data_IF_669688403768
#
_entry.id   IF_669688403768
#
_cell.length_a   1.000
_cell.length_b   1.000
_cell.length_c   1.000
_cell.angle_alpha   90.00
_cell.angle_beta   90.00
_cell.angle_gamma   90.00
#
_symmetry.space_group_name_H-M   'P 1'
#
loop_
_entity.id
_entity.type
_entity.pdbx_description
1 polymer ?
#
# COMPACT_ATOMS: atom_id res chain seq x y z
N UNK A 1 3.85 -6.40 19.02
CA UNK A 1 5.12 -6.85 19.63
C UNK A 1 5.15 -7.90 19.27
N UNK A 2 4.39 -8.63 20.33
CA UNK A 2 4.01 -9.59 20.73
C UNK A 2 3.15 -11.24 19.79
N UNK A 3 2.24 -10.31 18.53
CA UNK A 3 1.93 -10.74 17.71
C UNK A 3 3.03 -12.08 16.53
N UNK A 4 4.54 -10.55 16.70
CA UNK A 4 5.62 -11.64 15.53
C UNK A 4 6.06 -12.37 16.58
N UNK A 5 6.09 -12.14 18.08
CA UNK A 5 6.33 -13.32 19.15
C UNK A 5 6.26 -14.48 19.29
N UNK A 6 4.76 -14.74 19.26
CA UNK A 6 3.86 -15.87 19.35
C UNK A 6 3.92 -16.84 18.20
N UNK A 7 4.65 -16.45 16.99
CA UNK A 7 4.91 -17.39 15.82
C UNK A 7 6.09 -18.28 16.15
N UNK A 8 6.83 -17.39 16.99
CA UNK A 8 8.24 -18.56 17.58
C UNK A 8 7.92 -19.73 18.46
N UNK A 9 6.45 -20.13 19.10
CA UNK A 9 6.31 -21.38 19.60
C UNK A 9 5.72 -22.34 19.06
N UNK A 10 5.02 -21.98 17.49
CA UNK A 10 4.48 -22.80 16.40
C UNK A 10 5.06 -23.24 15.28
N UNK A 11 6.21 -24.68 15.18
CA UNK A 11 7.16 -24.86 14.09
C UNK A 11 5.95 -25.90 13.62
N UNK A 12 5.00 -25.13 13.05
CA UNK A 12 3.99 -26.33 11.85
C UNK A 12 3.83 -25.08 10.73
N UNK A 13 4.11 -25.40 9.87
CA UNK A 13 3.91 -25.07 8.22
C UNK A 13 2.65 -25.03 7.87
N UNK A 14 1.73 -25.36 8.44
CA UNK A 14 0.65 -26.01 7.87
C UNK A 14 -0.60 -25.05 8.38
N UNK A 15 -0.58 -23.80 8.73
CA UNK A 15 -1.56 -23.01 9.35
C UNK A 15 -1.29 -21.45 8.60
N UNK A 16 -1.81 -21.29 7.69
CA UNK A 16 -2.44 -20.42 6.81
C UNK A 16 -3.44 -19.78 7.51
N UNK A 17 -4.26 -20.80 7.80
CA UNK A 17 -5.41 -19.88 8.84
C UNK A 17 -5.03 -18.78 9.80
N UNK A 18 -5.69 -17.83 9.57
CA UNK A 18 -6.02 -16.69 10.68
C UNK A 18 -5.01 -15.83 11.20
N UNK A 19 -4.55 -15.27 9.94
CA UNK A 19 -3.58 -13.64 10.51
C UNK A 19 -5.38 -12.76 10.92
N UNK A 20 -5.30 -12.39 11.85
CA UNK A 20 -6.34 -11.19 12.26
C UNK A 20 -5.93 -10.14 10.94
N UNK A 21 -7.47 -9.71 10.74
CA UNK A 21 -7.67 -8.17 10.05
C UNK A 21 -7.48 -7.28 10.71
N UNK A 22 -6.06 -6.09 10.29
CA UNK A 22 -6.44 -5.49 11.43
C UNK A 22 -7.24 -4.73 12.04
N UNK A 23 -8.18 -4.53 11.16
CA UNK A 23 -9.63 -3.92 12.17
C UNK A 23 -9.70 -4.98 13.55
N UNK A 24 -10.02 -5.92 12.86
CA UNK A 24 -10.05 -7.29 14.35
C UNK A 24 -9.53 -6.91 15.32
N UNK A 25 -8.25 -6.83 14.89
CA UNK A 25 -7.23 -6.95 16.00
C UNK A 25 -7.06 -5.63 17.30
N UNK A 26 -7.10 -4.44 15.98
CA UNK A 26 -7.39 -2.81 16.59
C UNK A 26 -8.16 -2.48 17.42
N UNK A 27 -9.17 -3.45 17.42
CA UNK A 27 -10.53 -3.17 17.96
C UNK A 27 -10.71 -4.33 19.26
N UNK A 28 -9.98 -4.94 19.40
CA UNK A 28 -9.56 -6.40 20.64
C UNK A 28 -8.95 -5.74 21.39
N UNK A 29 -8.08 -5.16 20.63
CA UNK A 29 -6.94 -4.32 21.88
C UNK A 29 -7.59 -3.48 21.80
N UNK A 30 -8.72 -2.62 21.71
CA UNK A 30 -9.34 -1.12 22.55
C UNK A 30 -8.46 0.05 21.96
N UNK A 31 -7.73 -0.12 20.75
CA UNK A 31 -7.52 0.94 19.68
C UNK A 31 -8.74 2.06 19.19
N UNK A 32 -8.16 3.33 19.18
CA UNK A 32 -9.13 4.38 19.09
C UNK A 32 -9.27 4.39 17.54
N UNK A 33 -10.73 4.86 16.98
CA UNK A 33 -11.08 5.01 15.50
C UNK A 33 -9.88 6.11 15.22
N UNK A 34 -9.86 6.93 16.11
CA UNK A 34 -9.22 8.44 15.36
C UNK A 34 -7.66 7.73 15.43
N UNK A 35 -7.16 7.05 16.26
CA UNK A 35 -5.66 6.51 15.76
C UNK A 35 -5.80 5.48 14.46
N UNK A 36 -6.74 5.19 13.97
CA UNK A 36 -6.41 3.97 12.90
C UNK A 36 -6.71 5.15 11.22
N UNK A 37 -7.61 6.01 11.74
CA UNK A 37 -8.15 6.89 10.58
C UNK A 37 -7.36 8.22 10.70
N UNK A 38 -6.64 8.77 11.61
CA UNK A 38 -6.53 9.90 11.42
C UNK A 38 -4.57 9.84 12.03
N UNK A 39 -4.24 8.55 12.25
CA UNK A 39 -2.59 8.82 12.02
C UNK A 39 -2.20 7.31 11.41
N UNK A 40 -2.85 6.05 11.51
CA UNK A 40 -2.28 5.20 10.65
C UNK A 40 -2.46 5.09 9.07
N UNK A 41 -3.89 5.25 8.66
CA UNK A 41 -4.46 5.74 7.33
C UNK A 41 -3.29 6.65 7.05
N UNK A 42 -3.54 7.69 7.17
CA UNK A 42 -2.45 8.59 6.84
C UNK A 42 -1.12 8.60 6.73
N UNK A 43 -0.43 7.75 7.87
CA UNK A 43 1.10 7.06 7.60
C UNK A 43 1.31 6.32 7.00
N UNK A 44 0.09 4.79 6.56
CA UNK A 44 0.94 4.11 5.37
C UNK A 44 0.33 4.87 4.34
N UNK A 45 -0.43 5.30 4.04
CA UNK A 45 -0.71 5.77 2.58
C UNK A 45 0.26 7.04 2.18
N UNK A 46 0.94 7.45 3.10
CA UNK A 46 2.09 8.33 3.04
C UNK A 46 3.58 7.25 2.29
N UNK A 47 3.69 6.14 3.24
CA UNK A 47 4.76 5.27 2.66
C UNK A 47 4.54 4.44 1.15
N UNK A 48 3.50 3.63 1.09
CA UNK A 48 2.98 3.37 0.07
C UNK A 48 2.39 3.96 -1.21
N UNK A 49 2.12 5.40 -0.89
CA UNK A 49 1.81 6.47 -2.10
C UNK A 49 0.43 5.80 -2.63
N UNK A 50 -0.64 5.15 -1.36
CA UNK A 50 -1.44 4.84 -1.86
C UNK A 50 -3.04 5.10 -1.07
N UNK A 51 -3.77 4.86 -1.49
CA UNK A 51 -5.26 5.22 -0.20
C UNK A 51 -5.39 4.01 0.22
N UNK A 52 -4.69 3.82 1.63
CA UNK A 52 -4.98 2.84 2.55
C UNK A 52 -5.75 2.49 3.47
N UNK A 53 -6.30 4.01 3.60
CA UNK A 53 -7.56 3.88 4.64
C UNK A 53 -9.07 3.36 4.24
N UNK A 54 -8.55 2.82 2.82
CA UNK A 54 -10.00 1.76 2.40
C UNK A 54 -9.02 0.26 2.75
N UNK A 55 -8.00 -0.03 2.53
CA UNK A 55 -7.65 -1.33 2.88
C UNK A 55 -7.56 -1.93 4.32
N UNK A 56 -7.06 -0.57 5.00
CA UNK A 56 -6.55 -0.70 6.41
C UNK A 56 -7.36 -1.95 7.16
N UNK A 57 -8.68 -1.90 7.40
CA UNK A 57 -9.46 -2.65 8.11
C UNK A 57 -9.61 -4.46 7.68
N UNK A 58 -9.40 -4.83 6.17
CA UNK A 58 -9.18 -5.40 5.74
C UNK A 58 -7.50 -6.78 5.93
N UNK A 59 -6.56 -5.39 6.28
CA UNK A 59 -4.91 -6.07 5.56
C UNK A 59 -4.49 -6.71 6.82
N UNK A 60 -3.78 -7.83 6.71
CA UNK A 60 -3.56 -8.73 7.88
C UNK A 60 -2.09 -8.00 9.02
N UNK A 61 -2.49 -7.90 10.19
CA UNK A 61 -2.22 -7.32 11.28
C UNK A 61 -0.67 -7.97 11.02
N UNK A 62 -0.36 -8.80 10.49
CA UNK A 62 1.41 -9.49 10.40
C UNK A 62 1.86 -8.71 9.81
N UNK A 63 1.12 -8.51 8.49
CA UNK A 63 2.08 -7.14 6.98
C UNK A 63 2.12 -6.09 7.78
N UNK A 64 1.09 -5.95 8.01
CA UNK A 64 0.94 -4.33 8.81
C UNK A 64 1.89 -4.11 9.64
N UNK A 65 2.53 -4.86 10.32
CA UNK A 65 3.68 -4.76 11.56
C UNK A 65 5.10 -5.28 10.97
N UNK A 66 4.77 -6.17 10.08
CA UNK A 66 6.25 -6.24 9.41
C UNK A 66 6.76 -5.05 8.13
N UNK A 67 5.58 -4.52 7.61
CA UNK A 67 5.97 -3.07 6.92
C UNK A 67 6.69 -2.21 7.64
N UNK A 68 5.36 -1.96 8.78
CA UNK A 68 5.83 -0.80 9.21
C UNK A 68 7.39 -0.37 10.41
N UNK A 69 7.76 -2.20 10.61
CA UNK A 69 9.06 -2.18 10.63
C UNK A 69 10.20 -2.09 9.74
N UNK A 70 9.81 -2.59 8.74
CA UNK A 70 10.74 -2.46 7.17
C UNK A 70 10.89 -0.83 6.91
N UNK A 71 10.16 -0.41 7.26
CA UNK A 71 9.97 1.61 7.19
C UNK A 71 10.65 1.80 8.59
N UNK A 72 11.47 1.50 9.15
CA UNK A 72 12.00 1.37 10.78
C UNK A 72 11.41 2.25 11.46
N UNK A 73 9.78 2.42 11.33
CA UNK A 73 8.89 3.14 12.24
C UNK A 73 8.92 3.27 13.72
N UNK A 74 9.22 1.22 14.06
CA UNK A 74 9.55 1.22 15.23
C UNK A 74 10.78 1.33 16.26
N UNK A 75 11.77 2.03 15.38
CA UNK A 75 13.31 1.67 15.78
C UNK A 75 13.04 3.40 16.59
N UNK A 76 14.09 3.32 17.56
CA UNK A 76 14.79 4.37 18.42
C UNK A 76 16.39 4.25 17.48
N UNK A 77 16.84 5.31 17.11
CA UNK A 77 16.25 6.70 16.92
C UNK A 77 15.92 6.72 15.60
N UNK A 78 15.02 7.91 15.18
CA UNK A 78 14.24 7.94 13.62
C UNK A 78 15.14 8.51 12.86
N UNK A 79 15.50 7.29 11.73
CA UNK A 79 16.01 7.11 10.89
C UNK A 79 15.40 7.31 9.84
N UNK A 80 14.46 8.52 9.18
CA UNK A 80 14.35 8.73 7.79
C UNK A 80 14.87 7.19 7.12
N UNK A 81 14.29 6.85 6.13
CA UNK A 81 14.46 5.89 5.51
C UNK A 81 15.06 6.57 4.30
N UNK A 82 16.50 6.08 3.84
CA UNK A 82 17.14 7.02 2.91
C UNK A 82 16.92 7.04 1.58
N UNK A 83 15.84 7.66 1.56
CA UNK A 83 14.75 7.55 0.05
C UNK A 83 15.89 7.96 -1.21
N UNK A 84 16.49 7.40 -2.35
CA UNK A 84 16.60 7.68 -3.31
C UNK A 84 16.24 8.11 -4.62
N UNK A 85 16.74 8.69 -5.29
CA UNK A 85 15.65 9.14 -6.96
C UNK A 85 17.08 8.67 -7.98
N UNK A 86 16.32 8.70 -8.98
CA UNK A 86 17.05 8.57 -9.88
C UNK A 86 16.76 9.58 -11.03
N UNK A 87 18.30 10.49 -11.08
CA UNK A 87 17.96 11.56 -11.58
C UNK A 87 17.68 11.53 -12.97
N UNK A 88 16.48 12.08 -13.93
CA UNK A 88 16.30 12.00 -15.09
C UNK A 88 15.25 11.20 -15.16
N UNK A 89 15.00 10.69 -14.11
CA UNK A 89 13.47 10.35 -13.84
C UNK A 89 13.11 8.21 -13.88
N UNK A 90 12.47 7.85 -13.69
CA UNK A 90 11.73 6.40 -14.67
C UNK A 90 11.72 6.31 -16.00
N UNK A 91 11.52 7.44 -16.49
CA UNK A 91 11.52 7.63 -17.96
C UNK A 91 13.28 7.30 -18.72
N UNK A 92 14.20 7.49 -18.00
CA UNK A 92 15.75 7.49 -18.01
C UNK A 92 15.96 6.03 -17.98
N UNK A 93 15.54 5.40 -17.13
CA UNK A 93 15.83 3.71 -16.93
C UNK A 93 14.66 3.22 -18.08
N UNK A 94 13.60 3.53 -18.37
CA UNK A 94 12.55 2.77 -19.72
C UNK A 94 13.82 3.09 -20.87
N UNK A 95 14.02 4.27 -21.10
CA UNK A 95 14.78 4.15 -22.40
C UNK A 95 16.30 3.57 -22.05
N UNK A 96 17.07 3.41 -21.28
CA UNK A 96 18.18 2.92 -20.73
C UNK A 96 18.53 1.43 -21.32
N UNK A 97 16.69 0.83 -21.10
CA UNK A 97 16.55 -0.76 -20.49
C UNK A 97 16.32 -0.95 -22.21
N UNK A 98 15.56 -0.10 -23.01
CA UNK A 98 15.30 -0.32 -24.30
C UNK A 98 16.19 -0.01 -25.70
N UNK A 99 17.79 0.71 -24.95
CA UNK A 99 18.33 1.05 -25.75
C UNK A 99 18.74 -0.41 -26.49
N UNK A 100 19.31 -1.32 -25.91
CA UNK A 100 19.29 -3.04 -26.42
C UNK A 100 18.54 -3.53 -27.60
N UNK A 101 17.18 -2.81 -27.24
CA UNK A 101 16.26 -3.61 -28.04
C UNK A 101 16.18 -3.13 -29.78
N UNK A 102 15.77 -4.19 -30.45
CA UNK A 102 16.03 -4.18 -32.16
C UNK A 102 14.49 -3.19 -32.33
N UNK A 103 14.33 -2.51 -32.92
CA UNK A 103 13.29 -0.99 -33.11
C UNK A 103 12.29 -2.11 -33.70
N UNK A 104 12.53 -3.28 -34.58
CA UNK A 104 11.31 -4.28 -35.26
C UNK A 104 10.76 -4.81 -34.32
N UNK A 105 11.25 -5.55 -32.82
CA UNK A 105 11.09 -5.93 -31.69
C UNK A 105 9.72 -5.23 -30.93
N UNK A 106 9.81 -4.27 -30.79
CA UNK A 106 9.05 -2.95 -30.11
C UNK A 106 7.93 -2.63 -31.04
N UNK A 107 6.94 -2.67 -30.81
CA UNK A 107 5.72 -2.58 -31.10
C UNK A 107 4.89 -1.37 -30.69
N UNK A 108 4.90 -0.45 -30.63
CA UNK A 108 4.19 0.82 -29.93
C UNK A 108 3.04 0.84 -30.61
N UNK A 109 1.60 1.55 -29.47
CA UNK A 109 0.32 1.55 -29.97
C UNK A 109 -0.20 -0.04 -30.74
N UNK A 110 0.46 -1.05 -30.24
CA UNK A 110 -0.37 -1.92 -31.02
C UNK A 110 -0.93 -3.07 -29.80
N UNK A 111 -2.39 -2.54 -29.71
CA UNK A 111 -3.26 -3.11 -28.75
C UNK A 111 -3.05 -4.54 -28.80
N UNK A 112 -2.56 -5.90 -27.67
CA UNK A 112 -3.18 -7.18 -27.96
C UNK A 112 -4.72 -6.96 -27.53
N UNK A 113 -5.76 -7.59 -28.62
CA UNK A 113 -6.85 -7.49 -28.61
C UNK A 113 -7.32 -9.28 -27.83
N UNK A 114 -6.65 -10.50 -28.55
CA UNK A 114 -6.76 -11.96 -28.37
C UNK A 114 -5.50 -12.61 -28.29
N UNK A 115 -5.76 -13.78 -27.29
CA UNK A 115 -4.30 -14.80 -27.47
C UNK A 115 -5.24 -15.97 -27.54
N UNK A 116 -4.91 -16.63 -28.60
CA UNK A 116 -5.40 -18.02 -29.03
C UNK A 116 -4.53 -18.97 -28.86
N UNK A 117 -4.52 -20.42 -28.35
CA UNK A 117 -3.73 -21.46 -28.06
C UNK A 117 -4.03 -22.08 -29.37
N UNK A 118 -3.06 -22.17 -30.00
CA UNK A 118 -2.85 -22.97 -31.49
C UNK A 118 -2.40 -24.78 -31.46
N UNK A 119 -1.30 -24.67 -29.89
CA UNK A 119 -0.90 -25.91 -29.96
C UNK A 119 -0.37 -25.89 -28.76
N UNK A 120 0.06 -27.15 -28.32
CA UNK A 120 0.52 -27.14 -27.15
C UNK A 120 1.59 -26.33 -26.18
N UNK A 121 2.27 -25.40 -26.72
CA UNK A 121 2.53 -24.19 -26.38
C UNK A 121 3.24 -23.43 -27.57
N UNK A 122 2.09 -23.15 -28.16
CA UNK A 122 1.73 -22.64 -29.70
C UNK A 122 0.90 -21.37 -29.59
N UNK A 123 1.06 -20.63 -29.33
CA UNK A 123 -0.49 -18.94 -29.33
C UNK A 123 -0.01 -18.05 -30.82
N UNK A 124 -1.12 -17.47 -30.87
CA UNK A 124 -1.51 -16.80 -31.99
C UNK A 124 -2.05 -15.21 -31.20
N UNK A 125 -0.90 -14.30 -31.07
CA UNK A 125 -1.41 -13.40 -30.73
C UNK A 125 -2.05 -12.06 -31.94
N UNK A 126 -3.37 -11.60 -31.79
CA UNK A 126 -4.15 -11.25 -32.51
C UNK A 126 -4.30 -9.59 -31.81
N UNK A 127 -3.57 -8.60 -32.50
CA UNK A 127 -3.43 -7.21 -31.89
C UNK A 127 -4.75 -6.28 -32.76
N UNK A 128 -5.21 -5.29 -32.69
CA UNK A 128 -5.95 -4.11 -33.00
C UNK A 128 -6.18 -4.21 -34.00
N UNK A 129 -5.03 -3.68 -34.65
CA UNK A 129 -4.76 -3.74 -36.39
C UNK A 129 -5.51 -5.18 -36.98
N UNK A 130 -5.54 -5.57 -36.71
CA UNK A 130 -5.73 -7.21 -37.11
C UNK A 130 -4.47 -8.00 -37.67
N UNK A 131 -3.46 -8.07 -37.36
CA UNK A 131 -1.99 -8.61 -37.32
C UNK A 131 -2.21 -9.72 -36.35
N UNK A 132 -2.07 -10.98 -36.80
CA UNK A 132 -1.73 -12.21 -36.06
C UNK A 132 -0.13 -12.76 -36.04
N UNK A 133 -0.03 -12.65 -34.82
CA UNK A 133 1.59 -13.22 -34.92
C UNK A 133 1.62 -14.18 -34.13
N UNK A 134 2.91 -15.25 -34.21
CA UNK A 134 2.53 -16.27 -33.47
C UNK A 134 4.00 -16.35 -32.35
N UNK A 135 3.46 -17.24 -31.01
CA UNK A 135 4.80 -17.45 -30.44
C UNK A 135 4.85 -18.42 -29.55
N UNK A 136 5.83 -19.14 -29.41
CA UNK A 136 5.96 -20.47 -28.54
C UNK A 136 5.76 -20.32 -26.67
N UNK A 137 6.36 -19.11 -26.37
CA UNK A 137 5.84 -18.52 -25.11
C UNK A 137 5.57 -16.82 -25.55
N UNK A 138 4.84 -16.66 -24.21
CA UNK A 138 3.93 -15.28 -23.57
C UNK A 138 4.24 -14.83 -22.40
N UNK A 139 4.91 -13.70 -21.77
CA UNK A 139 4.89 -13.26 -20.96
C UNK A 139 4.27 -12.31 -20.57
N UNK A 140 3.38 -11.77 -19.74
CA UNK A 140 2.35 -10.79 -19.46
C UNK A 140 2.93 -10.42 -18.62
N UNK A 141 3.12 -9.06 -18.79
CA UNK A 141 3.46 -7.61 -17.94
C UNK A 141 2.27 -6.60 -17.55
N UNK A 142 1.18 -6.81 -17.47
CA UNK A 142 0.25 -6.08 -17.55
C UNK A 142 -0.96 -6.60 -16.27
N UNK A 143 -1.66 -5.38 -16.67
CA UNK A 143 -2.74 -5.77 -15.39
C UNK A 143 -3.57 -7.08 -15.40
N UNK A 144 -4.70 -7.83 -14.15
CA UNK A 144 -5.01 -8.73 -13.96
C UNK A 144 -6.55 -8.83 -15.39
N UNK A 145 -6.84 -7.60 -15.03
CA UNK A 145 -7.89 -7.61 -15.71
C UNK A 145 -7.87 -7.79 -17.55
N UNK A 146 -6.63 -7.10 -17.64
CA UNK A 146 -6.47 -6.97 -18.99
C UNK A 146 -6.18 -8.60 -19.44
N UNK A 147 -5.25 -9.63 -18.70
CA UNK A 147 -4.91 -10.96 -18.88
C UNK A 147 -5.92 -11.65 -18.68
N UNK A 148 -7.20 -11.52 -18.06
CA UNK A 148 -8.15 -12.53 -18.04
C UNK A 148 -9.23 -11.72 -19.47
N UNK A 149 -9.32 -10.56 -19.72
CA UNK A 149 -9.94 -10.30 -20.72
C UNK A 149 -9.22 -10.89 -22.36
N UNK A 150 -7.62 -10.68 -22.75
CA UNK A 150 -7.19 -10.99 -23.95
C UNK A 150 -7.10 -12.97 -23.64
N UNK A 151 -7.09 -13.05 -22.80
CA UNK A 151 -7.06 -14.68 -22.49
C UNK A 151 -8.32 -15.12 -22.99
N UNK A 152 -9.24 -14.50 -22.47
CA UNK A 152 -11.24 -14.63 -22.40
C UNK A 152 -10.79 -16.64 -22.09
N UNK A 153 -11.79 -16.88 -23.32
CA UNK A 153 -12.05 -18.51 -22.84
C UNK A 153 -10.82 -19.21 -23.05
N UNK A 154 -9.64 -19.09 -23.33
CA UNK A 154 -8.21 -19.68 -23.53
C UNK A 154 -7.56 -19.59 -22.16
N UNK A 155 -7.82 -19.01 -21.34
CA UNK A 155 -7.45 -19.49 -20.16
C UNK A 155 -7.81 -20.70 -19.25
N UNK A 156 -7.34 -21.11 -18.53
CA UNK A 156 -6.98 -22.47 -17.46
C UNK A 156 -7.80 -21.68 -16.25
N UNK A 157 -8.70 -22.89 -16.00
CA UNK A 157 -9.37 -22.67 -14.64
C UNK A 157 -8.55 -22.58 -13.08
N UNK A 158 -7.48 -22.85 -13.40
CA UNK A 158 -6.68 -22.59 -12.13
C UNK A 158 -6.13 -20.89 -12.54
N UNK A 159 -5.65 -20.57 -13.49
CA UNK A 159 -5.01 -19.19 -14.09
C UNK A 159 -5.91 -18.37 -13.95
N UNK A 160 -7.27 -18.65 -14.12
CA UNK A 160 -8.50 -17.23 -14.00
C UNK A 160 -8.65 -17.54 -12.64
N UNK A 161 -8.85 -18.61 -11.48
CA UNK A 161 -8.96 -18.37 -10.50
C UNK A 161 -7.69 -17.27 -9.35
N UNK A 162 -6.70 -17.49 -9.76
CA UNK A 162 -5.56 -16.93 -9.46
C UNK A 162 -5.29 -15.74 -10.08
N UNK A 163 -5.46 -15.36 -11.42
CA UNK A 163 -5.58 -14.13 -11.62
C UNK A 163 -6.52 -13.32 -11.52
N UNK A 164 -7.63 -13.44 -11.08
CA UNK A 164 -8.86 -12.99 -10.45
C UNK A 164 -8.39 -12.42 -9.22
N UNK A 165 -7.83 -13.02 -8.67
CA UNK A 165 -7.56 -12.76 -7.17
C UNK A 165 -6.45 -11.50 -6.65
N UNK A 166 -5.92 -11.37 -8.30
CA UNK A 166 -4.62 -10.38 -8.03
C UNK A 166 -5.07 -8.85 -8.27
N UNK A 167 -6.31 -8.70 -7.77
CA UNK A 167 -7.25 -7.05 -8.37
C UNK A 167 -6.44 -5.97 -8.33
N UNK A 168 -6.68 -5.11 -8.70
CA UNK A 168 -6.48 -3.42 -8.80
C UNK A 168 -7.29 -2.52 -8.59
N UNK A 169 -6.89 -1.20 -8.32
CA UNK A 169 -7.33 -0.18 -7.77
C UNK A 169 -7.11 0.43 -8.88
N UNK A 170 -8.27 1.43 -9.54
CA UNK A 170 -8.04 2.59 -9.82
C UNK A 170 -7.55 3.63 -9.42
N UNK A 171 -6.80 4.51 -9.70
CA UNK A 171 -6.05 6.02 -9.01
C UNK A 171 -5.73 6.93 -10.26
N UNK A 172 -6.19 8.34 -9.40
CA UNK A 172 -6.05 9.49 -10.51
C UNK A 172 -4.89 10.39 -9.83
N UNK A 173 -3.72 10.55 -10.74
CA UNK A 173 -2.79 11.54 -9.76
C UNK A 173 -2.81 13.00 -11.22
N UNK A 174 -2.90 14.00 -10.51
CA UNK A 174 -3.00 15.28 -11.27
C UNK A 174 -1.67 15.96 -10.87
N UNK A 175 -0.90 16.48 -11.67
CA UNK A 175 -0.04 17.34 -11.69
C UNK A 175 -0.63 18.66 -12.09
N UNK A 176 -0.07 19.68 -10.58
CA UNK A 176 -1.16 20.91 -11.04
C UNK A 176 -0.18 22.40 -9.94
N UNK A 177 -0.71 23.59 -10.27
CA UNK A 177 -0.30 24.47 -9.70
C UNK A 177 -1.12 25.53 -8.94
N UNK A 178 -2.37 24.95 -8.89
CA UNK A 178 -3.71 25.07 -8.39
C UNK A 178 -3.62 25.63 -6.53
N UNK A 179 -3.37 27.01 -6.62
CA UNK A 179 -3.20 27.40 -5.12
C UNK A 179 -4.59 27.24 -3.96
N UNK A 180 -5.68 26.37 -4.31
CA UNK A 180 -6.73 26.87 -3.61
C UNK A 180 -6.23 25.52 -3.21
N UNK A 181 -6.21 24.24 -3.79
CA UNK A 181 -5.71 22.62 -3.28
C UNK A 181 -4.45 22.29 -2.51
N UNK A 182 -3.77 24.01 -2.14
CA UNK A 182 -2.90 23.95 -1.22
C UNK A 182 -2.90 24.19 0.54
N UNK A 183 -2.87 23.55 1.19
CA UNK A 183 -2.77 23.55 2.43
C UNK A 183 -1.62 24.95 2.81
N UNK A 184 -2.27 26.31 2.91
CA UNK A 184 -1.39 27.30 3.50
C UNK A 184 -0.32 27.61 2.60
N UNK A 185 -0.50 29.09 2.45
CA UNK A 185 -0.16 30.11 1.03
C UNK A 185 1.50 30.30 1.89
N UNK A 186 1.41 30.81 3.29
CA UNK A 186 2.58 31.75 3.87
C UNK A 186 3.36 30.70 4.96
N UNK A 187 3.53 29.13 5.05
CA UNK A 187 4.31 28.05 5.48
C UNK A 187 4.94 27.05 4.89
N UNK A 188 6.25 26.99 5.76
CA UNK A 188 6.90 25.91 5.12
C UNK A 188 5.90 24.75 5.15
N UNK A 189 5.59 23.86 3.84
CA UNK A 189 4.95 22.94 3.07
C UNK A 189 5.30 21.38 3.74
N UNK A 190 4.93 20.96 4.37
CA UNK A 190 5.63 19.44 4.47
C UNK A 190 5.71 18.46 2.87
N UNK A 191 6.70 17.78 2.77
CA UNK A 191 6.84 17.35 1.48
C UNK A 191 6.05 16.57 1.25
N UNK A 192 4.50 16.08 1.55
CA UNK A 192 3.49 15.23 1.50
C UNK A 192 2.61 15.77 2.41
N UNK A 193 1.46 15.94 2.17
CA UNK A 193 0.55 16.30 2.80
C UNK A 193 -1.23 15.51 2.34
N UNK A 194 -1.61 14.69 3.50
CA UNK A 194 -3.01 13.86 3.23
C UNK A 194 -4.10 14.50 4.06
N UNK A 195 -5.06 14.47 3.17
CA UNK A 195 -6.81 15.32 3.46
C UNK A 195 -7.66 13.72 3.26
N UNK A 196 -8.49 13.92 4.72
CA UNK A 196 -9.40 12.53 4.60
C UNK A 196 -10.53 13.89 4.22
N UNK A 197 -11.43 13.02 3.21
CA UNK A 197 -13.24 13.83 3.50
C UNK A 197 -13.80 13.47 4.54
N UNK A 198 -14.39 14.81 5.30
CA UNK A 198 -15.09 15.17 6.60
C UNK A 198 -16.42 14.75 5.89
N UNK A 199 -17.03 14.92 4.90
CA UNK A 199 -18.16 14.58 4.52
C UNK A 199 -18.59 13.32 4.34
N UNK A 200 -17.82 12.45 4.70
CA UNK A 200 -17.93 10.99 4.61
C UNK A 200 -18.51 10.64 5.82
N UNK A 201 -19.53 11.14 6.25
CA UNK A 201 -20.21 10.36 7.03
C UNK A 201 -20.50 8.81 7.23
N UNK A 202 -20.51 7.99 7.24
CA UNK A 202 -21.44 6.70 7.48
C UNK A 202 -23.21 7.40 8.00
N UNK A 203 -23.70 7.84 7.29
CA UNK A 203 -24.97 7.52 7.23
C UNK A 203 -25.92 5.94 7.23
N UNK A 204 -26.28 5.57 8.33
CA UNK A 204 -26.43 4.26 8.65
C UNK A 204 -25.42 3.51 9.56
N UNK A 205 -25.54 2.94 10.53
CA UNK A 205 -25.01 2.16 11.78
C UNK A 205 -25.34 0.86 10.80
N UNK A 206 -23.49 0.89 10.05
CA UNK A 206 -22.92 -0.61 9.33
C UNK A 206 -22.40 -0.81 10.80
N UNK A 207 -22.15 -2.45 11.32
CA UNK A 207 -21.11 -2.67 12.43
C UNK A 207 -19.99 -3.00 11.80
N UNK A 208 -19.46 -2.58 10.48
CA UNK A 208 -18.10 -2.45 9.88
C UNK A 208 -17.63 -0.66 9.68
N UNK A 209 -15.96 -0.65 9.95
CA UNK A 209 -15.39 0.19 9.64
C UNK A 209 -15.75 0.56 8.15
N UNK A 210 -16.22 1.39 7.84
CA UNK A 210 -16.21 2.07 6.18
C UNK A 210 -14.87 3.25 6.30
N UNK A 211 -14.30 2.76 5.28
CA UNK A 211 -13.12 3.69 5.41
C UNK A 211 -13.31 4.78 4.29
N UNK A 212 -13.13 5.79 5.24
CA UNK A 212 -13.14 7.24 4.59
C UNK A 212 -12.05 6.91 3.31
N UNK A 213 -12.87 8.30 2.24
CA UNK A 213 -11.68 8.51 1.30
C UNK A 213 -10.97 9.46 1.62
N UNK A 214 -9.70 9.19 0.95
CA UNK A 214 -8.38 10.29 1.41
C UNK A 214 -7.65 10.79 -0.06
N UNK A 215 -7.19 11.91 -0.18
CA UNK A 215 -6.49 12.39 -0.85
C UNK A 215 -4.76 12.76 -0.76
N UNK A 216 -4.25 12.36 -1.33
CA UNK A 216 -2.90 12.45 -0.76
C UNK A 216 -1.49 13.72 -1.98
N UNK A 217 -1.29 14.72 -1.63
CA UNK A 217 -0.56 16.15 -2.09
C UNK A 217 0.71 15.61 -1.79
N UNK A 218 1.35 15.85 -2.66
CA UNK A 218 2.94 15.69 -2.97
C UNK A 218 3.44 17.35 -3.40
N UNK A 219 4.20 17.75 -2.60
CA UNK A 219 5.16 19.11 -3.30
C UNK A 219 6.49 18.24 -4.10
N UNK A 220 5.82 18.25 -5.40
CA UNK A 220 6.75 18.04 -6.01
C UNK A 220 8.50 19.02 -6.56
N UNK A 221 8.44 20.65 -6.17
CA UNK A 221 9.72 21.41 -6.27
C UNK A 221 10.76 20.83 -4.60
N UNK A 222 9.91 20.44 -3.84
CA UNK A 222 11.08 19.59 -2.43
C UNK A 222 11.23 18.29 -2.99
N UNK A 223 10.35 17.33 -3.46
CA UNK A 223 11.17 16.18 -3.79
C UNK A 223 11.96 16.15 -5.02
N UNK A 224 11.64 16.45 -5.69
CA UNK A 224 12.77 16.83 -6.81
C UNK A 224 13.60 18.26 -7.38
N UNK A 225 14.04 18.64 -6.14
CA UNK A 225 15.35 19.69 -6.10
C UNK A 225 14.70 20.72 -7.27
N UNK A 226 13.02 21.31 -7.52
CA UNK A 226 12.94 22.11 -8.74
C UNK A 226 12.59 22.96 -8.26
N UNK A 227 13.63 24.55 -8.55
CA UNK A 227 13.33 25.81 -8.36
C UNK A 227 12.37 26.24 -8.07
N UNK A 228 11.49 26.60 -7.38
CA UNK A 228 10.08 27.32 -7.20
C UNK A 228 10.06 28.91 -8.40
N UNK A 229 11.52 29.52 -8.28
CA UNK A 229 11.57 30.35 -8.99
C UNK A 229 11.18 30.32 -10.96
N UNK A 230 11.21 29.16 -11.32
CA UNK A 230 11.59 28.57 -12.80
C UNK A 230 9.75 28.46 -12.92
N UNK A 231 10.09 27.44 -12.04
CA UNK A 231 8.53 26.48 -12.69
C UNK A 231 7.33 26.84 -11.54
N UNK A 232 7.48 27.60 -11.14
CA UNK A 232 5.99 28.00 -9.77
C UNK A 232 6.07 26.73 -8.77
N UNK A 233 4.91 26.71 -8.09
CA UNK A 233 4.63 26.21 -6.89
C UNK A 233 4.21 24.37 -7.82
N UNK A 234 4.86 23.47 -8.11
CA UNK A 234 4.00 22.53 -8.52
C UNK A 234 3.59 21.07 -7.41
N UNK A 235 2.48 20.70 -7.69
CA UNK A 235 1.97 19.87 -6.68
C UNK A 235 1.49 18.54 -7.66
N UNK A 236 1.74 17.06 -7.22
CA UNK A 236 0.87 15.98 -7.74
C UNK A 236 0.06 15.62 -6.32
N UNK A 237 -1.37 15.73 -7.13
CA UNK A 237 -2.22 15.20 -5.96
C UNK A 237 -2.90 13.70 -6.38
N UNK A 238 -3.07 12.73 -5.40
CA UNK A 238 -3.49 11.71 -5.57
C UNK A 238 -4.81 11.33 -5.27
N UNK A 239 -5.57 10.96 -6.19
CA UNK A 239 -7.74 11.21 -5.85
C UNK A 239 -8.23 12.36 -5.43
N UNK A 240 -8.31 13.60 -6.04
CA UNK A 240 -8.55 14.43 -5.58
C UNK A 240 -9.71 14.84 -5.07
N UNK A 241 -10.26 15.11 -3.92
CA UNK A 241 -11.88 15.12 -4.08
C UNK A 241 -12.33 16.11 -4.84
N UNK A 242 -11.73 17.20 -5.03
CA UNK A 242 -12.36 18.46 -5.82
C UNK A 242 -11.26 18.40 -7.24
N UNK A 243 -11.32 18.33 -8.19
CA UNK A 243 -10.25 18.63 -9.26
C UNK A 243 -9.88 19.87 -9.32
N UNK A 244 -8.27 20.31 -9.34
CA UNK A 244 -7.94 21.38 -9.45
C UNK A 244 -8.38 21.92 -10.68
N UNK A 245 -8.39 23.25 -10.28
CA UNK A 245 -9.53 24.35 -11.71
C UNK A 245 -8.11 24.21 -12.41
N UNK A 246 -9.34 23.79 -14.19
CA UNK A 246 -8.45 23.53 -15.46
C UNK A 246 -7.26 24.11 -15.88
N UNK A 247 -7.20 25.12 -15.43
CA UNK A 247 -6.30 26.68 -15.72
C UNK A 247 -4.91 26.07 -15.04
N UNK A 248 -5.16 25.38 -14.09
CA UNK A 248 -3.55 25.03 -13.09
C UNK A 248 -3.22 23.80 -12.84
N UNK A 249 -4.45 22.98 -13.65
CA UNK A 249 -3.98 21.58 -14.01
C UNK A 249 -3.46 21.05 -15.49
N UNK A 250 -2.18 20.62 -15.57
CA UNK A 250 -1.05 20.48 -15.91
C UNK A 250 -1.54 19.28 -16.26
N UNK A 251 -1.50 18.07 -16.27
CA UNK A 251 -1.65 16.80 -16.69
C UNK A 251 -2.15 15.93 -16.07
N UNK A 252 -2.96 15.16 -16.42
CA UNK A 252 -3.75 14.14 -15.39
C UNK A 252 -3.87 12.74 -15.71
N UNK A 253 -3.01 11.74 -15.07
CA UNK A 253 -2.73 10.57 -15.35
C UNK A 253 -3.65 9.16 -14.22
N UNK A 254 -4.38 8.72 -15.16
CA UNK A 254 -4.92 7.21 -14.70
C UNK A 254 -4.28 6.22 -14.76
N UNK A 255 -4.42 5.78 -13.64
CA UNK A 255 -3.54 4.16 -12.76
C UNK A 255 -3.94 3.41 -12.39
N UNK A 256 -3.59 2.10 -12.46
CA UNK A 256 -3.69 1.19 -11.46
C UNK A 256 -2.38 0.96 -10.39
N UNK A 257 -3.02 0.31 -9.15
CA UNK A 257 -2.58 -0.25 -8.17
C UNK A 257 -2.90 -1.66 -7.52
N UNK A 258 -1.97 -2.26 -6.88
CA UNK A 258 -2.31 -3.69 -6.82
C UNK A 258 -3.64 -3.32 -5.19
N UNK A 259 -4.38 -3.66 -5.20
CA UNK A 259 -5.50 -4.13 -3.76
C UNK A 259 -4.85 -5.03 -2.68
N UNK A 260 -4.29 -4.44 -2.06
CA UNK A 260 -3.49 -5.46 -0.97
C UNK A 260 -5.15 -6.02 -0.33
N UNK A 261 -5.12 -7.23 -0.67
CA UNK A 261 -6.48 -7.94 0.60
C UNK A 261 -5.76 -9.53 0.65
N UNK A 262 -7.08 -9.99 1.42
CA UNK A 262 -6.51 -11.47 1.86
C UNK A 262 -6.79 -12.22 0.62
N UNK A 263 -7.67 -12.35 -0.08
CA UNK A 263 -7.41 -12.88 -1.30
C UNK A 263 -6.43 -12.49 -2.45
N UNK A 264 -5.63 -11.53 -2.58
CA UNK A 264 -5.18 -10.95 -3.42
C UNK A 264 -3.52 -11.46 -2.63
N UNK A 265 -3.08 -11.51 -1.34
CA UNK A 265 -2.27 -12.34 -0.85
C UNK A 265 -2.08 -13.95 -1.37
N UNK A 266 -3.38 -14.23 -0.92
CA UNK A 266 -3.92 -16.14 -1.49
C UNK A 266 -3.53 -16.16 -2.59
N UNK A 267 -3.94 -15.56 -3.86
CA UNK A 267 -3.54 -15.65 -5.50
C UNK A 267 -2.07 -15.02 -5.64
N UNK A 268 -1.49 -14.46 -4.97
CA UNK A 268 0.08 -14.27 -4.67
C UNK A 268 1.07 -15.25 -4.44
N UNK A 269 0.33 -16.32 -3.41
CA UNK A 269 1.04 -17.61 -2.65
C UNK A 269 1.22 -18.61 -3.71
N UNK A 270 -0.09 -18.43 -4.62
CA UNK A 270 -0.56 -19.63 -5.06
C UNK A 270 -0.14 -19.57 -7.23
N UNK A 271 0.57 -18.21 -7.46
CA UNK A 271 1.48 -18.05 -8.55
C UNK A 271 2.31 -18.69 -8.99
N UNK A 272 2.90 -19.63 -8.02
CA UNK A 272 4.13 -20.30 -8.81
C UNK A 272 3.21 -21.91 -9.52
N UNK A 273 2.18 -22.02 -8.86
CA UNK A 273 1.27 -22.98 -9.47
C UNK A 273 0.94 -23.20 -10.72
N UNK A 274 1.01 -21.38 -11.54
CA UNK A 274 0.53 -21.26 -12.86
C UNK A 274 1.71 -20.95 -13.91
N UNK A 275 2.89 -20.90 -13.22
CA UNK A 275 4.17 -20.06 -13.89
C UNK A 275 4.76 -21.25 -14.89
N UNK A 276 5.36 -20.91 -16.48
CA UNK A 276 5.43 -21.21 -17.19
C UNK A 276 4.81 -23.12 -17.04
N UNK A 277 3.54 -23.16 -17.07
CA UNK A 277 2.95 -24.89 -16.90
C UNK A 277 2.59 -24.69 -18.83
N UNK A 278 2.13 -23.78 -19.17
CA UNK A 278 1.65 -24.50 -20.87
C UNK A 278 2.53 -23.23 -21.52
N UNK A 279 3.11 -22.67 -21.47
CA UNK A 279 4.18 -21.45 -22.05
C UNK A 279 3.92 -19.90 -22.01
N UNK A 280 3.08 -20.42 -20.92
CA UNK A 280 2.82 -18.42 -20.21
C UNK A 280 3.29 -18.09 -19.04
N UNK A 281 4.00 -17.00 -18.86
CA UNK A 281 4.19 -16.77 -17.20
C UNK A 281 3.93 -15.31 -17.15
N UNK A 282 3.85 -15.23 -16.01
CA UNK A 282 2.67 -14.12 -15.08
C UNK A 282 3.63 -13.52 -14.47
N UNK A 283 3.82 -11.91 -14.90
CA UNK A 283 4.91 -11.15 -13.79
C UNK A 283 4.58 -9.36 -14.18
N UNK A 284 4.37 -8.79 -12.83
CA UNK A 284 3.87 -7.70 -12.69
C UNK A 284 4.62 -6.74 -11.62
N UNK A 285 3.66 -5.42 -11.02
CA UNK A 285 3.86 -5.28 -9.49
C UNK A 285 3.11 -6.07 -8.92
N UNK A 286 2.00 -6.89 -9.04
CA UNK A 286 1.43 -7.21 -8.23
C UNK A 286 2.12 -8.62 -7.78
N UNK A 287 2.98 -9.27 -8.75
CA UNK A 287 4.06 -10.52 -7.96
C UNK A 287 4.36 -10.23 -6.56
N UNK A 288 4.56 -9.02 -6.21
CA UNK A 288 5.08 -8.93 -4.72
C UNK A 288 4.30 -7.69 -3.98
N UNK A 289 4.65 -6.60 -3.51
CA UNK A 289 4.16 -5.51 -2.42
C UNK A 289 3.81 -4.92 -3.89
N UNK A 290 3.73 -4.55 -4.78
CA UNK A 290 3.09 -3.37 -5.67
C UNK A 290 4.48 -2.48 -5.94
N UNK A 291 5.69 -2.67 -5.79
CA UNK A 291 5.93 -1.49 -6.18
C UNK A 291 7.44 -1.63 -7.06
N UNK A 292 8.07 -0.88 -7.90
CA UNK A 292 8.91 -1.07 -9.08
C UNK A 292 10.12 -2.05 -9.33
N UNK A 293 10.43 -2.67 -7.49
CA UNK A 293 11.48 -3.31 -7.27
C UNK A 293 10.63 -4.89 -7.63
N UNK A 294 9.14 -5.16 -7.02
CA UNK A 294 8.75 -6.36 -7.86
C UNK A 294 8.24 -6.77 -9.01
N UNK A 295 8.53 -5.47 -9.73
CA UNK A 295 7.90 -5.60 -11.74
C UNK A 295 9.24 -5.98 -12.42
N UNK A 296 10.34 -5.87 -11.71
CA UNK A 296 11.91 -5.80 -12.61
C UNK A 296 12.41 -6.90 -12.02
N UNK A 297 12.11 -7.86 -10.69
CA UNK A 297 12.96 -9.24 -9.82
C UNK A 297 11.60 -9.66 -10.28
N UNK A 298 10.58 -9.64 -10.87
CA UNK A 298 9.46 -11.59 -11.71
C UNK A 298 9.95 -10.84 -13.12
N UNK A 299 10.53 -9.86 -13.65
CA UNK A 299 10.72 -9.78 -15.24
C UNK A 299 12.18 -11.11 -15.03
N UNK A 300 12.90 -10.44 -14.49
CA UNK A 300 14.29 -11.13 -14.20
C UNK A 300 14.20 -12.99 -13.96
N UNK A 301 12.96 -12.81 -12.86
CA UNK A 301 12.83 -14.54 -12.86
C UNK A 301 12.24 -14.89 -13.76
N UNK A 302 11.70 -14.58 -14.92
CA UNK A 302 11.06 -15.25 -15.74
C UNK A 302 11.93 -15.69 -16.62
N UNK A 303 12.58 -14.22 -17.02
CA UNK A 303 14.09 -14.09 -18.30
C UNK A 303 14.89 -15.66 -17.60
N UNK A 304 15.31 -15.46 -16.43
CA UNK A 304 16.49 -16.62 -16.35
C UNK A 304 15.69 -17.87 -15.99
N UNK A 305 14.87 -18.03 -14.67
CA UNK A 305 14.02 -19.42 -14.93
C UNK A 305 13.12 -20.25 -15.85
N UNK A 306 12.42 -19.50 -16.81
CA UNK A 306 11.69 -19.72 -17.78
C UNK A 306 12.06 -19.46 -18.80
N UNK A 307 12.89 -18.58 -19.61
CA UNK A 307 13.74 -18.72 -20.72
C UNK A 307 15.42 -18.82 -20.83
N UNK A 308 15.81 -18.74 -19.65
CA UNK A 308 17.49 -19.57 -19.90
C UNK A 308 18.13 -18.35 -19.75
N UNK A 309 18.26 -17.04 -19.74
CA UNK A 309 18.55 -15.66 -19.53
C UNK A 309 19.80 -15.93 -18.76
N UNK A 310 20.98 -14.89 -18.86
CA UNK A 310 22.23 -15.25 -18.41
C UNK A 310 22.10 -13.61 -17.83
N UNK A 311 22.84 -13.29 -16.54
CA UNK A 311 22.83 -11.96 -16.28
C UNK A 311 24.38 -11.67 -15.51
N UNK A 312 24.70 -10.74 -15.72
CA UNK A 312 26.79 -10.49 -15.09
C UNK A 312 26.09 -9.91 -13.56
N UNK A 313 25.24 -10.40 -12.58
CA UNK A 313 25.16 -10.06 -11.62
C UNK A 313 23.78 -11.18 -10.87
N UNK A 314 24.04 -10.83 -9.50
CA UNK A 314 23.27 -12.11 -8.94
C UNK A 314 21.44 -10.84 -8.64
N UNK A 315 20.68 -11.89 -8.85
CA UNK A 315 19.44 -10.99 -8.43
C UNK A 315 19.43 -11.82 -7.05
N UNK A 316 18.48 -11.01 -6.29
CA UNK A 316 17.99 -11.26 -5.20
C UNK A 316 16.79 -10.64 -5.08
N UNK A 317 15.85 -12.24 -5.10
CA UNK A 317 14.29 -12.57 -5.29
C UNK A 317 13.29 -11.81 -3.68
N UNK A 318 13.11 -11.54 -3.38
CA UNK A 318 12.42 -10.66 -2.17
C UNK A 318 11.84 -11.55 -1.84
N UNK A 319 12.02 -12.52 -0.61
CA UNK A 319 11.12 -13.77 -0.12
C UNK A 319 10.03 -13.17 -0.25
N UNK A 320 8.31 -13.78 -0.17
CA UNK A 320 7.47 -14.29 0.21
C UNK A 320 6.85 -12.76 0.86
N UNK A 321 5.84 -11.99 0.33
CA UNK A 321 5.43 -11.02 1.26
C UNK A 321 4.75 -11.57 2.82
N UNK A 322 4.66 -12.42 2.42
CA UNK A 322 3.72 -13.41 4.23
C UNK A 322 5.16 -14.25 4.94
N UNK A 323 6.09 -14.31 3.69
CA UNK A 323 7.01 -15.29 4.18
C UNK A 323 8.47 -14.95 3.72
N UNK A 324 9.37 -14.17 4.55
CA UNK A 324 10.18 -13.52 4.71
C UNK A 324 11.16 -14.20 6.07
N UNK A 325 12.35 -15.25 5.52
CA UNK A 325 13.48 -15.46 6.60
C UNK A 325 13.99 -14.89 7.97
N UNK A 326 13.73 -13.65 7.95
CA UNK A 326 14.15 -12.97 8.87
C UNK A 326 12.61 -12.14 9.65
N UNK A 327 12.27 -12.59 10.55
CA UNK A 327 11.33 -11.27 11.52
C UNK A 327 12.34 -10.74 12.32
N UNK A 328 12.15 -9.03 11.83
CA UNK A 328 12.80 -8.20 12.23
C UNK A 328 12.76 -8.67 14.07
N UNK A 329 14.15 -9.09 14.38
CA UNK A 329 14.48 -9.22 15.53
C UNK A 329 14.86 -7.84 16.44
N UNK A 330 13.26 -7.34 16.60
CA UNK A 330 13.54 -6.11 18.10
C UNK A 330 13.89 -7.32 19.19
N UNK A 331 15.47 -6.78 19.12
CA UNK A 331 15.87 -7.17 20.32
C UNK A 331 15.64 -6.01 21.59
N UNK A 332 14.19 -5.81 22.26
CA UNK A 332 13.97 -4.97 23.46
C UNK A 332 14.78 -5.29 24.08
N UNK A 333 15.28 -4.08 24.36
CA UNK A 333 16.82 -3.71 25.41
C UNK A 333 16.02 -3.23 26.97
N UNK A 334 17.32 -3.19 27.42
CA UNK A 334 16.43 -3.07 29.07
C UNK A 334 15.53 -1.91 29.51
N UNK A 335 15.93 -0.70 28.11
CA UNK A 335 15.09 0.43 28.43
C UNK A 335 14.11 0.77 27.87
N UNK A 336 13.64 -0.46 27.13
CA UNK A 336 12.24 -0.89 26.66
C UNK A 336 11.57 -1.37 27.13
N UNK A 337 11.99 -2.81 27.96
CA UNK A 337 11.78 -3.23 29.33
C UNK A 337 11.34 -2.31 30.22
N UNK A 338 12.11 -1.09 31.04
CA UNK A 338 11.81 -0.12 32.27
C UNK A 338 10.90 0.33 31.40
N UNK A 339 10.89 1.01 30.23
CA UNK A 339 9.70 2.03 29.48
C UNK A 339 8.24 1.45 29.88
N UNK A 340 8.28 0.06 29.53
CA UNK A 340 6.65 -1.12 29.20
C UNK A 340 6.59 -1.14 30.63
N UNK A 341 7.26 -1.23 31.84
CA UNK A 341 7.12 -1.35 33.13
C UNK A 341 6.13 -0.57 33.72
N UNK A 342 7.07 1.10 33.33
CA UNK A 342 6.18 2.42 33.93
C UNK A 342 5.11 2.60 33.25
N UNK A 343 4.68 2.04 31.48
CA UNK A 343 3.33 2.39 31.49
C UNK A 343 2.61 1.75 32.13
N UNK A 344 2.60 -0.18 32.38
CA UNK A 344 1.84 -0.84 32.69
C UNK A 344 1.43 -0.44 33.68
N UNK A 345 2.87 0.22 34.75
CA UNK A 345 2.05 0.87 36.45
C UNK A 345 1.56 1.84 36.16
N UNK A 346 1.44 3.08 35.34
CA UNK A 346 0.64 4.01 35.20
C UNK A 346 -0.55 3.80 34.37
N UNK A 347 -0.99 2.87 33.89
CA UNK A 347 -2.22 1.70 33.25
C UNK A 347 -3.01 1.52 35.00
N UNK A 348 -2.29 0.65 34.90
CA UNK A 348 -2.95 0.19 36.88
C UNK A 348 -2.92 1.02 37.74
N UNK A 349 -2.26 2.06 37.62
CA UNK A 349 -2.55 3.32 38.48
C UNK A 349 -3.65 4.44 37.96
N UNK A 350 -3.71 3.98 37.00
CA UNK A 350 -4.98 5.07 36.38
C UNK A 350 -6.73 3.88 36.82
N UNK A 351 -6.78 3.03 36.31
CA UNK A 351 -7.57 1.53 36.61
C UNK A 351 -8.25 1.73 38.33
N UNK A 352 -6.58 1.51 39.35
CA UNK A 352 -7.44 1.48 40.50
C UNK A 352 -7.92 2.53 40.64
N UNK A 353 -7.70 4.12 40.42
CA UNK A 353 -7.94 5.45 40.52
C UNK A 353 -9.49 5.30 40.29
N UNK A 354 -9.60 4.69 39.14
CA UNK A 354 -11.22 4.87 38.32
C UNK A 354 -11.96 4.45 39.20
N UNK A 355 -11.55 2.94 39.12
CA UNK A 355 -12.01 1.78 40.32
C UNK A 355 -12.70 2.07 41.71
N UNK A 356 -11.40 3.20 41.91
CA UNK A 356 -12.14 3.90 43.94
C UNK A 356 -12.68 4.82 43.46
N UNK A 357 -12.53 5.94 42.41
CA UNK A 357 -13.89 6.47 42.10
C UNK A 357 -14.63 6.31 42.16
N UNK A 358 -15.46 5.26 41.43
CA UNK A 358 -16.65 4.23 41.46
C UNK A 358 -16.85 4.25 42.36
N UNK A 359 -16.34 3.49 43.34
CA UNK A 359 -16.46 3.09 44.74
C UNK A 359 -17.18 4.15 45.72
N UNK A 360 -15.98 5.51 45.58
CA UNK A 360 -16.59 6.74 45.98
C UNK A 360 -17.81 7.40 45.71
N UNK A 361 -17.97 7.08 44.44
CA UNK A 361 -19.21 7.67 44.19
C UNK A 361 -20.64 6.88 44.67
N UNK A 362 -20.38 5.49 44.39
CA UNK A 362 -21.15 4.39 45.32
C UNK A 362 -21.55 4.73 46.72
N UNK A 363 -20.85 4.94 47.35
CA UNK A 363 -20.57 5.23 49.14
C UNK A 363 -21.31 6.65 48.99
N UNK A 364 -21.95 7.67 48.12
CA UNK A 364 -22.47 8.27 48.59
C UNK A 364 -21.68 9.84 48.71
N UNK A 365 -20.51 10.24 47.73
CA UNK A 365 -19.35 11.09 47.90
C UNK A 365 -19.77 12.10 46.69
N UNK A 366 -20.04 13.45 46.82
CA UNK A 366 -20.75 14.25 45.69
C UNK A 366 -19.34 14.21 44.46
N UNK A 367 -19.74 13.76 43.47
CA UNK A 367 -18.66 13.28 42.09
C UNK A 367 -18.71 14.55 41.14
N UNK A 368 -19.96 15.50 41.58
CA UNK A 368 -20.12 16.40 40.24
C UNK A 368 -19.35 17.48 40.22
N UNK A 369 -18.77 17.98 41.13
CA UNK A 369 -17.49 19.49 41.52
C UNK A 369 -16.27 19.19 39.98
N UNK A 370 -16.08 17.83 39.75
CA UNK A 370 -14.32 18.06 39.17
C UNK A 370 -14.85 17.59 37.69
N UNK A 371 -15.90 17.40 37.01
CA UNK A 371 -16.13 17.03 35.75
C UNK A 371 -16.16 17.63 35.05
N UNK A 372 -16.48 19.40 35.24
CA UNK A 372 -16.34 20.84 34.67
C UNK A 372 -14.53 20.98 34.81
N UNK A 373 -13.87 20.76 35.86
CA UNK A 373 -12.72 20.70 35.72
C UNK A 373 -12.15 19.84 34.45
N UNK A 374 -12.01 18.92 34.47
CA UNK A 374 -11.53 17.47 33.71
C UNK A 374 -12.02 18.26 32.23
N UNK A 375 -12.92 18.69 32.12
CA UNK A 375 -13.49 19.02 30.23
C UNK A 375 -13.10 20.65 30.32
N UNK A 376 -12.23 20.83 31.18
CA UNK A 376 -11.42 22.08 31.16
C UNK A 376 -10.07 21.69 30.88
N UNK A 377 -9.60 20.71 31.40
CA UNK A 377 -8.05 20.41 31.16
C UNK A 377 -8.20 18.90 29.85
N UNK A 378 -9.06 18.63 29.83
CA UNK A 378 -9.07 17.97 28.21
C UNK A 378 -9.80 18.31 26.87
N UNK A 379 -9.29 19.40 26.49
CA UNK A 379 -9.97 20.50 25.68
C UNK A 379 -11.53 20.32 25.35
N UNK A 380 -12.36 20.99 25.93
CA UNK A 380 -14.02 21.09 25.83
C UNK A 380 -14.27 21.70 24.58
N UNK A 381 -14.26 21.44 23.49
CA UNK A 381 -14.81 21.90 21.90
C UNK A 381 -16.06 22.80 22.39
N UNK A 382 -15.33 24.16 22.22
CA UNK A 382 -16.39 25.29 21.95
C UNK A 382 -16.58 26.04 20.62
N UNK A 383 -17.54 25.54 19.72
CA UNK A 383 -17.45 26.42 19.15
C UNK A 383 -18.19 27.97 19.40
N UNK A 384 -17.44 28.97 18.72
CA UNK A 384 -17.78 29.95 18.64
C UNK A 384 -19.44 30.26 17.72
N UNK A 385 -20.51 30.23 18.37
CA UNK A 385 -21.27 31.41 17.83
C UNK A 385 -21.74 32.23 18.44
N UNK A 386 -21.07 33.40 17.45
CA UNK A 386 -21.56 34.61 18.06
C UNK A 386 -21.15 35.32 16.48
#
# INVERSE_FOLDING_TARGET
MDILIDKRRSHDKTNVQQSLSTHKFLSKEGYSRSLCDEYLAPLLSTLWGTNIGRLLPHFPMTTLIRSLCDHQLFGTPRTTPDFRRIDGGTSHVVQTMARGFSPENVHLNTSVREIVRVGKRQYSIFTADGRGLHFDHIVFAVDNDEILKILGSNIDTEEMEIIQGLKTTNNIAVLHSDPFLAPNIHGSWPTNNYTLDLTDHPQHDFPAWAPRKSSLTYNVNSLQDIPTCLFDRLYITLNPFTPPHPRFAHRIWEYTDLELSTVSLQAQSRLPLIQNKRGLSYGFRWTGRGFLEDAVTSGLEMAIEHLGAQVPFEVQYHPDPMCSSKSPSIELGLKDHLVRTALCLARVYALVFQISWILLGALGFPVSRVETMFEWMLGGDRMLKS
#
